data_IF_011393317462
#
_entry.id   IF_011393317462
#
_cell.length_a   1.000
_cell.length_b   1.000
_cell.length_c   1.000
_cell.angle_alpha   90.00
_cell.angle_beta   90.00
_cell.angle_gamma   90.00
#
_symmetry.space_group_name_H-M   'P 1'
#
loop_
_entity.id
_entity.type
_entity.pdbx_description
1 polymer ?
#
# COMPACT_ATOMS: atom_id res chain seq x y z
N UNK A 1 3.21 86.84 -3.97
CA UNK A 1 2.43 86.45 -5.05
C UNK A 1 2.88 84.89 -5.80
N UNK A 2 2.69 83.69 -5.26
CA UNK A 2 2.83 82.46 -5.21
C UNK A 2 1.96 81.75 -6.59
N UNK A 3 2.47 81.68 -7.58
CA UNK A 3 1.78 81.29 -9.05
C UNK A 3 1.75 79.65 -8.60
N UNK A 4 0.61 79.36 -8.55
CA UNK A 4 0.31 77.85 -8.46
C UNK A 4 0.29 77.35 -10.01
N UNK A 5 1.59 76.40 -9.92
CA UNK A 5 1.43 75.53 -11.17
C UNK A 5 0.42 74.20 -11.00
N UNK A 6 -0.55 74.72 -11.81
CA UNK A 6 -1.43 73.15 -12.29
C UNK A 6 -0.77 72.29 -12.56
N UNK A 7 -0.83 71.10 -12.28
CA UNK A 7 -0.92 69.93 -12.29
C UNK A 7 -1.40 69.12 -13.93
N UNK A 8 -1.25 68.71 -15.44
CA UNK A 8 -2.01 68.30 -16.00
C UNK A 8 -2.05 66.75 -15.62
N UNK A 9 -3.20 66.16 -15.84
CA UNK A 9 -3.64 64.48 -15.59
C UNK A 9 -2.74 64.09 -16.90
N UNK A 10 -2.20 63.30 -16.66
CA UNK A 10 -1.18 61.93 -16.99
C UNK A 10 -2.49 61.48 -17.78
N UNK A 11 -2.43 61.33 -19.38
CA UNK A 11 -3.71 60.27 -20.15
C UNK A 11 -2.50 59.10 -20.19
N UNK A 12 -3.56 58.13 -19.55
CA UNK A 12 -3.41 56.77 -19.08
C UNK A 12 -3.43 56.03 -20.38
N UNK A 13 -2.41 55.26 -20.67
CA UNK A 13 -2.05 54.59 -21.99
C UNK A 13 -2.91 53.36 -22.05
N UNK A 14 -3.23 53.54 -23.16
CA UNK A 14 -4.03 52.39 -24.22
C UNK A 14 -3.40 50.94 -24.09
N UNK A 15 -2.06 50.93 -24.28
CA UNK A 15 -1.40 49.89 -23.83
C UNK A 15 -1.22 48.86 -22.92
N UNK A 16 -1.17 49.92 -22.10
CA UNK A 16 -1.43 49.06 -20.50
C UNK A 16 -2.67 48.04 -20.47
N UNK A 17 -3.82 48.31 -21.13
CA UNK A 17 -5.37 47.59 -20.68
C UNK A 17 -4.56 46.42 -22.57
N UNK A 18 -4.25 46.78 -23.06
CA UNK A 18 -4.14 45.46 -24.45
C UNK A 18 -3.10 44.27 -23.80
N UNK A 19 -2.03 45.20 -22.97
CA UNK A 19 -1.15 43.99 -22.83
C UNK A 19 -1.72 43.27 -21.54
N UNK A 20 -2.91 43.63 -20.88
CA UNK A 20 -3.21 43.14 -19.73
C UNK A 20 -4.68 42.35 -20.63
N UNK A 21 -5.25 42.89 -21.24
CA UNK A 21 -6.08 42.03 -22.12
C UNK A 21 -5.17 40.76 -22.81
N UNK A 22 -4.20 40.88 -23.27
CA UNK A 22 -3.50 39.60 -24.08
C UNK A 22 -2.92 38.49 -22.78
N UNK A 23 -2.40 39.39 -21.76
CA UNK A 23 -2.48 38.41 -20.51
C UNK A 23 -3.11 37.42 -20.23
N UNK A 24 -4.80 37.99 -19.57
CA UNK A 24 -5.61 37.02 -19.39
C UNK A 24 -6.30 35.95 -20.67
N UNK A 25 -5.71 36.22 -21.82
CA UNK A 25 -6.15 35.47 -22.72
C UNK A 25 -5.04 34.46 -23.15
N UNK A 26 -3.83 34.73 -22.98
CA UNK A 26 -2.54 33.43 -22.64
C UNK A 26 -3.09 32.66 -21.24
N UNK A 27 -3.49 33.11 -20.49
CA UNK A 27 -4.04 32.14 -19.04
C UNK A 27 -5.02 31.70 -19.12
N UNK A 28 -5.75 31.64 -20.19
CA UNK A 28 -6.84 31.15 -20.45
C UNK A 28 -6.94 30.21 -21.50
N UNK A 29 -6.18 30.42 -22.28
CA UNK A 29 -5.88 29.46 -23.30
C UNK A 29 -4.78 28.46 -22.75
N UNK A 30 -3.90 28.27 -21.92
CA UNK A 30 -3.08 28.00 -21.13
C UNK A 30 -3.79 26.80 -20.02
N UNK A 31 -4.65 27.79 -19.22
CA UNK A 31 -5.72 27.19 -18.95
C UNK A 31 -6.19 25.41 -19.15
N UNK A 32 -7.16 26.00 -20.94
CA UNK A 32 -7.92 25.23 -21.32
C UNK A 32 -7.02 23.92 -21.96
N UNK A 33 -5.82 24.42 -22.32
CA UNK A 33 -4.79 23.57 -22.81
C UNK A 33 -4.46 22.39 -21.69
N UNK A 34 -4.06 23.06 -20.33
CA UNK A 34 -3.51 21.62 -19.16
C UNK A 34 -5.42 21.24 -18.80
N UNK A 35 -6.23 21.76 -18.81
CA UNK A 35 -7.49 21.22 -18.53
C UNK A 35 -7.95 20.13 -19.61
N UNK A 36 -7.69 20.35 -20.76
CA UNK A 36 -8.27 19.54 -21.89
C UNK A 36 -6.63 18.32 -22.01
N UNK A 37 -5.86 18.71 -21.72
CA UNK A 37 -4.24 17.63 -21.75
C UNK A 37 -4.11 16.78 -20.20
N UNK A 38 -5.35 16.77 -19.90
CA UNK A 38 -5.22 15.90 -18.45
C UNK A 38 -5.28 14.28 -19.10
N UNK A 39 -4.54 13.35 -18.75
CA UNK A 39 -3.86 12.04 -19.19
C UNK A 39 -5.26 11.39 -18.88
N UNK A 40 -5.94 10.61 -19.96
CA UNK A 40 -7.51 9.73 -19.16
C UNK A 40 -6.45 9.25 -18.76
N UNK A 41 -6.67 8.99 -17.63
CA UNK A 41 -6.83 8.02 -16.51
C UNK A 41 -7.83 6.74 -16.66
N UNK A 42 -7.02 5.59 -16.91
CA UNK A 42 -7.34 4.42 -17.42
C UNK A 42 -9.14 4.26 -16.15
N UNK A 43 -10.01 4.06 -17.01
CA UNK A 43 -11.28 4.03 -16.43
C UNK A 43 -10.98 2.72 -15.57
N UNK A 44 -11.47 2.89 -14.30
CA UNK A 44 -11.83 1.15 -13.38
C UNK A 44 -12.00 0.20 -14.26
N UNK A 45 -11.27 -0.91 -14.31
CA UNK A 45 -11.91 -1.93 -14.46
C UNK A 45 -12.82 -2.73 -13.33
N UNK A 46 -13.82 -3.31 -13.30
CA UNK A 46 -14.12 -3.64 -12.68
C UNK A 46 -14.18 -5.26 -12.58
N UNK A 47 -13.63 -6.47 -11.76
CA UNK A 47 -13.96 -8.09 -12.07
C UNK A 47 -15.33 -8.10 -12.07
N UNK A 48 -15.89 -8.96 -13.21
CA UNK A 48 -16.87 -9.32 -13.92
C UNK A 48 -17.59 -10.36 -13.28
N UNK A 49 -16.10 -11.57 -12.13
CA UNK A 49 -16.62 -12.49 -11.55
C UNK A 49 -15.61 -12.36 -10.22
N UNK A 50 -16.12 -13.46 -9.21
CA UNK A 50 -15.34 -13.52 -8.16
C UNK A 50 -16.10 -12.38 -6.69
N UNK A 51 -16.03 -13.06 -5.50
CA UNK A 51 -16.68 -12.10 -4.48
C UNK A 51 -15.58 -11.18 -3.65
N UNK A 52 -16.25 -9.47 -3.80
CA UNK A 52 -15.01 -8.62 -2.83
C UNK A 52 -16.30 -7.21 -2.84
N UNK A 53 -15.78 -6.72 -1.80
CA UNK A 53 -16.35 -5.52 -1.64
C UNK A 53 -15.86 -4.54 -1.84
N UNK A 54 -16.52 -3.09 -2.66
CA UNK A 54 -15.85 -1.85 -3.02
C UNK A 54 -15.86 -0.59 -2.19
N UNK A 55 -14.45 -0.40 -1.41
CA UNK A 55 -14.46 0.64 -1.03
C UNK A 55 -14.65 1.85 -1.79
N UNK A 56 -15.13 2.82 -0.82
CA UNK A 56 -14.93 4.47 -1.32
C UNK A 56 -13.86 4.58 -1.69
N UNK A 57 -13.30 4.27 -2.07
CA UNK A 57 -11.47 4.82 -2.82
C UNK A 57 -11.36 4.92 -4.28
N UNK A 58 -10.28 6.08 -4.21
CA UNK A 58 -9.54 6.05 -5.83
C UNK A 58 -9.05 4.38 -6.20
N UNK A 59 -9.33 4.36 -7.74
CA UNK A 59 -9.15 2.64 -8.05
C UNK A 59 -7.30 3.43 -8.17
N UNK A 60 -6.22 2.42 -8.26
CA UNK A 60 -4.83 2.42 -8.72
C UNK A 60 -5.03 1.51 -9.95
N UNK A 61 -5.99 1.11 -10.71
CA UNK A 61 -6.36 -0.04 -11.94
C UNK A 61 -4.92 0.82 -12.55
N UNK A 62 -4.27 -0.52 -13.20
CA UNK A 62 -3.53 0.37 -14.31
C UNK A 62 -3.77 -1.54 -15.19
N UNK A 63 -3.96 -1.00 -16.44
CA UNK A 63 -3.98 -2.11 -17.09
C UNK A 63 -2.68 -3.08 -17.75
N UNK A 64 -3.25 -4.45 -17.93
CA UNK A 64 -2.50 -5.83 -17.99
C UNK A 64 -1.64 -6.11 -16.47
N UNK A 65 -1.99 -5.11 -15.61
CA UNK A 65 -1.60 -5.32 -14.11
C UNK A 65 -2.20 -5.34 -12.87
N UNK A 66 -1.89 -6.39 -12.20
CA UNK A 66 -2.54 -5.94 -10.58
C UNK A 66 -2.29 -6.02 -9.85
N UNK A 67 -2.12 -4.78 -8.73
CA UNK A 67 -1.69 -4.77 -7.50
C UNK A 67 -2.48 -4.76 -6.25
N UNK A 68 -2.10 -6.23 -5.32
CA UNK A 68 -2.79 -6.72 -4.13
C UNK A 68 -1.81 -5.80 -2.91
N UNK A 69 -2.14 -5.71 -1.88
CA UNK A 69 -1.97 -5.25 -0.58
C UNK A 69 -2.45 -6.06 -0.10
N UNK A 70 -1.73 -7.39 1.11
CA UNK A 70 -1.87 -8.16 2.00
C UNK A 70 -1.96 -7.10 3.12
N UNK A 71 -2.38 -7.42 4.09
CA UNK A 71 -2.72 -6.88 5.63
C UNK A 71 -2.71 -8.23 6.42
N UNK A 72 -1.45 -8.45 6.85
CA UNK A 72 -1.41 -9.56 7.77
C UNK A 72 -0.80 -9.87 8.91
N UNK A 73 -0.82 -10.67 9.98
CA UNK A 73 -0.31 -10.90 11.20
C UNK A 73 0.93 -12.03 11.60
N UNK A 74 1.94 -12.15 11.95
CA UNK A 74 3.07 -13.13 12.01
C UNK A 74 2.00 -14.65 13.33
N UNK A 75 1.59 -14.24 14.04
CA UNK A 75 0.86 -15.42 14.67
C UNK A 75 -0.69 -15.43 14.57
N UNK A 76 -0.94 -15.73 12.99
CA UNK A 76 -2.77 -15.43 12.63
C UNK A 76 -2.23 -16.91 11.99
N UNK A 77 -3.23 -17.89 11.89
CA UNK A 77 -3.10 -18.82 11.61
C UNK A 77 -3.47 -18.95 10.15
N UNK A 78 -4.86 -18.15 9.71
CA UNK A 78 -5.27 -17.97 8.45
C UNK A 78 -4.25 -17.74 7.46
N UNK A 79 -3.39 -16.23 8.10
CA UNK A 79 -2.10 -15.99 6.89
C UNK A 79 -1.41 -16.95 6.66
N UNK A 80 -0.98 -17.77 7.68
CA UNK A 80 -0.07 -18.68 7.47
C UNK A 80 -1.03 -19.97 6.19
N UNK A 81 -1.97 -20.41 6.62
CA UNK A 81 -2.26 -21.34 5.55
C UNK A 81 -2.76 -19.89 3.95
N UNK A 82 -2.72 -19.12 3.97
CA UNK A 82 -3.04 -18.04 2.88
C UNK A 82 -1.67 -18.18 2.12
N UNK A 83 -0.28 -18.37 2.74
CA UNK A 83 1.03 -17.77 2.31
C UNK A 83 1.28 -18.82 1.24
N UNK A 84 1.23 -20.04 1.31
CA UNK A 84 1.42 -20.37 0.17
C UNK A 84 0.98 -20.72 -1.69
N UNK A 85 -0.01 -20.43 -1.43
CA UNK A 85 -1.35 -20.02 -1.98
C UNK A 85 -1.02 -18.70 -2.92
N UNK A 86 -0.83 -17.69 -2.41
CA UNK A 86 0.12 -16.15 -2.42
C UNK A 86 0.88 -16.60 -3.23
N UNK A 87 1.83 -17.12 -2.74
CA UNK A 87 3.04 -17.81 -3.88
C UNK A 87 2.83 -17.86 -5.03
N UNK A 88 1.67 -19.37 -4.87
CA UNK A 88 1.42 -19.80 -6.03
C UNK A 88 0.46 -18.68 -7.19
N UNK A 89 -0.14 -17.79 -6.69
CA UNK A 89 -0.47 -16.70 -7.34
C UNK A 89 0.61 -15.80 -8.42
N UNK A 90 1.36 -15.40 -7.59
CA UNK A 90 2.88 -14.80 -7.93
C UNK A 90 3.45 -15.47 -9.10
N UNK A 91 3.37 -16.72 -8.36
CA UNK A 91 4.26 -17.58 -10.08
C UNK A 91 3.66 -17.97 -10.91
N UNK A 92 2.07 -18.15 -11.22
CA UNK A 92 1.26 -18.20 -12.16
C UNK A 92 1.19 -16.66 -13.48
N UNK A 93 1.02 -15.75 -12.13
CA UNK A 93 1.13 -14.35 -12.92
C UNK A 93 2.08 -13.53 -13.44
N UNK A 94 2.90 -14.18 -12.18
CA UNK A 94 4.92 -12.95 -12.89
C UNK A 94 4.15 -11.66 -12.62
N UNK A 95 4.86 -10.82 -13.61
CA UNK A 95 4.78 -9.64 -13.47
C UNK A 95 3.92 -9.02 -13.53
N UNK A 96 2.71 -9.39 -13.89
CA UNK A 96 1.06 -9.07 -14.06
C UNK A 96 0.72 -8.82 -12.41
N UNK A 97 1.17 -9.76 -11.69
CA UNK A 97 1.05 -9.61 -10.42
C UNK A 97 1.77 -8.55 -9.18
N UNK A 98 1.44 -7.85 -8.74
CA UNK A 98 2.43 -6.83 -7.97
C UNK A 98 1.51 -7.61 -6.38
N UNK A 99 2.66 -8.00 -5.38
CA UNK A 99 2.12 -8.01 -3.99
C UNK A 99 2.95 -7.27 -3.11
N UNK A 100 2.19 -6.89 -2.57
CA UNK A 100 2.89 -5.95 -1.30
C UNK A 100 2.19 -6.59 0.19
N UNK A 101 2.78 -6.55 1.03
CA UNK A 101 2.68 -7.29 2.34
C UNK A 101 2.91 -6.12 3.49
N UNK A 102 1.67 -5.92 4.54
CA UNK A 102 1.57 -4.38 5.21
C UNK A 102 1.36 -5.71 6.62
N UNK A 103 2.73 -6.74 7.20
CA UNK A 103 1.92 -7.07 8.24
C UNK A 103 1.76 -6.04 9.62
N UNK A 104 0.70 -6.27 10.46
CA UNK A 104 0.11 -5.24 11.61
C UNK A 104 -0.41 -5.78 12.58
N UNK A 105 -0.63 -5.19 13.83
CA UNK A 105 -1.05 -5.72 14.67
C UNK A 105 -1.89 -5.10 15.61
N UNK A 106 -3.11 -5.47 16.05
CA UNK A 106 -4.07 -4.86 16.80
C UNK A 106 -3.90 -4.44 18.17
N UNK A 107 -3.69 -3.11 18.49
CA UNK A 107 -3.21 -3.51 20.06
C UNK A 107 -4.26 -3.63 21.24
N UNK A 108 -6.13 -3.91 20.65
CA UNK A 108 -6.65 -4.45 21.62
C UNK A 108 -6.57 -5.69 21.33
N UNK A 109 -6.23 -6.58 21.17
CA UNK A 109 -6.44 -8.22 20.72
C UNK A 109 -4.93 -8.85 21.55
N UNK A 110 -5.67 -9.38 22.32
CA UNK A 110 -4.50 -9.51 23.32
C UNK A 110 -3.51 -11.19 22.80
N UNK A 111 -3.47 -11.50 21.86
CA UNK A 111 -3.43 -12.50 21.09
C UNK A 111 -2.28 -11.68 20.32
N UNK A 112 -2.65 -10.57 20.51
CA UNK A 112 -1.48 -9.81 19.42
C UNK A 112 -0.06 -9.00 20.36
N UNK A 113 -0.57 -9.22 22.18
CA UNK A 113 0.54 -8.05 22.51
C UNK A 113 1.63 -9.32 22.51
N UNK A 114 2.95 -8.42 22.31
CA UNK A 114 4.40 -8.41 22.44
C UNK A 114 4.91 -9.19 21.16
N UNK A 115 4.20 -9.26 20.00
CA UNK A 115 4.56 -9.44 18.71
C UNK A 115 4.95 -8.21 17.83
N UNK A 116 5.14 -7.04 18.39
CA UNK A 116 5.34 -6.09 17.52
C UNK A 116 6.87 -5.94 16.77
N UNK A 117 7.75 -6.48 17.49
CA UNK A 117 9.30 -6.86 17.29
C UNK A 117 8.91 -8.02 15.87
N UNK A 118 8.32 -8.69 15.62
CA UNK A 118 7.82 -9.47 14.19
C UNK A 118 8.02 -8.66 13.31
N UNK A 119 7.19 -7.66 13.45
CA UNK A 119 6.81 -6.58 12.37
C UNK A 119 7.71 -6.01 12.05
N UNK A 120 8.71 -5.47 12.95
CA UNK A 120 9.65 -4.87 12.31
C UNK A 120 10.60 -5.50 11.99
N UNK A 121 10.96 -6.99 12.74
CA UNK A 121 11.77 -7.90 11.72
C UNK A 121 11.29 -7.88 10.34
N UNK A 122 10.22 -7.99 9.91
CA UNK A 122 9.55 -8.46 8.57
C UNK A 122 9.95 -6.76 7.85
N UNK A 123 9.60 -5.60 8.38
CA UNK A 123 9.99 -4.79 7.73
C UNK A 123 11.78 -4.21 7.33
N UNK A 124 12.67 -4.13 8.50
CA UNK A 124 13.59 -4.23 8.43
C UNK A 124 14.19 -4.98 7.44
N UNK A 125 14.03 -6.51 7.05
CA UNK A 125 14.44 -7.80 6.48
C UNK A 125 14.29 -7.04 5.13
N UNK A 126 13.09 -6.60 4.80
CA UNK A 126 12.43 -6.01 3.22
C UNK A 126 13.46 -5.31 3.04
N UNK A 127 13.79 -4.16 3.34
CA UNK A 127 14.73 -2.99 3.37
C UNK A 127 16.08 -3.75 3.13
N UNK A 128 16.13 -4.60 3.62
CA UNK A 128 17.14 -5.09 3.09
C UNK A 128 17.61 -6.14 1.47
N UNK A 129 16.08 -6.19 1.58
CA UNK A 129 16.02 -7.39 -0.11
C UNK A 129 15.62 -8.86 0.63
N UNK A 130 15.46 -9.02 1.81
CA UNK A 130 15.85 -10.49 2.66
C UNK A 130 13.76 -10.66 2.31
N UNK A 131 12.54 -9.67 2.28
CA UNK A 131 11.32 -9.79 2.91
C UNK A 131 10.31 -11.02 2.42
N UNK A 132 10.64 -11.58 1.25
CA UNK A 132 9.67 -12.62 1.01
C UNK A 132 10.78 -13.82 2.23
N UNK A 133 11.77 -14.36 1.84
CA UNK A 133 12.70 -15.27 2.66
C UNK A 133 12.34 -15.04 3.98
N UNK A 134 12.08 -13.46 4.88
CA UNK A 134 12.03 -13.28 6.33
C UNK A 134 10.67 -13.48 6.46
N UNK A 135 9.47 -13.24 5.82
CA UNK A 135 8.31 -13.78 5.78
C UNK A 135 7.85 -15.17 6.17
N UNK A 136 8.83 -16.20 5.13
CA UNK A 136 8.37 -17.57 5.13
C UNK A 136 9.33 -18.11 5.93
N UNK A 137 10.15 -17.41 6.63
CA UNK A 137 10.82 -17.90 7.88
C UNK A 137 10.20 -17.56 9.38
N UNK A 138 10.00 -16.30 9.36
CA UNK A 138 8.91 -16.17 10.89
C UNK A 138 7.93 -17.01 10.60
N UNK A 139 6.70 -16.88 9.88
CA UNK A 139 5.79 -18.24 9.48
C UNK A 139 5.64 -19.78 10.02
N UNK A 140 7.09 -20.00 9.56
CA UNK A 140 7.81 -21.37 9.63
C UNK A 140 8.42 -21.48 11.13
N UNK A 141 8.76 -20.09 11.69
CA UNK A 141 9.48 -20.61 13.14
C UNK A 141 8.60 -20.62 14.05
N UNK A 142 7.31 -19.63 13.69
CA UNK A 142 6.13 -20.04 14.58
C UNK A 142 5.32 -21.10 14.91
N UNK A 143 4.91 -21.20 13.55
CA UNK A 143 3.83 -22.44 13.32
C UNK A 143 4.46 -23.84 12.95
N UNK A 144 5.47 -24.30 12.77
CA UNK A 144 6.46 -25.54 12.53
C UNK A 144 7.17 -25.62 13.39
N UNK A 145 8.36 -24.67 14.04
CA UNK A 145 9.37 -25.08 14.84
C UNK A 145 9.06 -24.32 16.17
N UNK A 146 7.64 -23.67 16.41
CA UNK A 146 6.90 -23.46 17.75
C UNK A 146 8.13 -22.53 18.68
N UNK A 147 9.07 -21.63 17.58
CA UNK A 147 9.47 -20.92 17.99
C UNK A 147 8.71 -19.47 18.71
N UNK A 148 9.30 -18.65 19.48
CA UNK A 148 8.49 -17.70 20.41
C UNK A 148 9.64 -16.69 19.86
N UNK A 149 8.35 -15.92 18.53
CA UNK A 149 8.48 -14.86 17.78
C UNK A 149 7.98 -13.24 18.69
N UNK A 150 7.76 -13.63 20.18
CA UNK A 150 8.01 -12.49 20.91
C UNK A 150 9.82 -12.28 21.27
N UNK A 151 10.55 -12.79 21.18
CA UNK A 151 12.11 -13.08 21.94
C UNK A 151 12.65 -12.32 20.29
N UNK A 152 13.46 -11.25 20.63
CA UNK A 152 14.34 -10.28 20.08
C UNK A 152 15.86 -11.66 19.79
N UNK A 153 15.94 -11.87 20.33
CA UNK A 153 16.91 -12.83 20.34
C UNK A 153 16.93 -13.78 19.31
N UNK A 154 15.62 -14.86 19.31
CA UNK A 154 14.65 -15.44 18.02
C UNK A 154 14.90 -14.88 17.06
N UNK A 155 14.39 -13.56 17.13
CA UNK A 155 14.05 -12.48 15.45
C UNK A 155 15.41 -12.27 15.05
N UNK A 156 16.55 -12.28 16.07
CA UNK A 156 17.96 -12.34 15.27
C UNK A 156 18.56 -13.48 15.03
N UNK A 157 18.36 -14.43 15.49
CA UNK A 157 18.51 -15.86 14.78
C UNK A 157 17.68 -15.89 13.70
N UNK A 158 16.45 -15.66 13.81
CA UNK A 158 15.85 -16.10 12.20
C UNK A 158 16.20 -14.79 11.06
N UNK A 159 16.90 -13.88 11.71
CA UNK A 159 17.39 -12.55 10.69
C UNK A 159 19.01 -13.36 10.18
N UNK A 160 19.61 -14.19 10.63
CA UNK A 160 20.71 -14.88 10.48
C UNK A 160 20.56 -16.20 9.63
N UNK A 161 19.75 -16.86 9.77
CA UNK A 161 19.41 -18.01 8.60
C UNK A 161 18.58 -17.44 7.26
N UNK A 162 18.64 -15.64 7.46
CA UNK A 162 18.00 -15.23 5.78
C UNK A 162 19.02 -14.56 5.46
N UNK A 163 20.78 -14.70 6.16
CA UNK A 163 21.48 -14.03 5.08
C UNK A 163 21.56 -12.06 6.08
N UNK A 164 21.06 -12.22 7.12
CA UNK A 164 21.47 -10.79 7.82
C UNK A 164 21.67 -10.55 8.92
N UNK A 165 22.78 -9.85 9.23
CA UNK A 165 23.98 -9.94 10.17
C UNK A 165 23.81 -8.59 11.09
N UNK A 166 24.49 -8.25 11.85
CA UNK A 166 24.73 -7.59 13.24
C UNK A 166 24.21 -6.04 12.79
N UNK A 167 23.94 -5.47 11.82
CA UNK A 167 23.31 -3.94 11.35
C UNK A 167 22.01 -4.37 11.59
N UNK A 168 21.39 -5.83 11.16
CA UNK A 168 19.76 -6.15 11.62
C UNK A 168 19.65 -6.08 12.58
N UNK A 169 20.20 -6.87 13.41
CA UNK A 169 20.20 -7.11 14.77
C UNK A 169 19.96 -5.74 15.29
N UNK A 170 21.08 -4.94 15.11
CA UNK A 170 20.93 -3.60 16.01
C UNK A 170 19.84 -2.62 15.52
N UNK A 171 19.16 -2.51 14.26
CA UNK A 171 18.51 -1.50 13.92
C UNK A 171 16.98 -2.55 14.13
N UNK A 172 16.91 -3.88 14.60
CA UNK A 172 15.63 -4.14 15.57
C UNK A 172 15.70 -3.94 17.02
N UNK A 173 16.74 -3.78 17.71
CA UNK A 173 16.84 -3.65 18.95
C UNK A 173 16.52 -1.85 19.10
N UNK A 174 17.29 -1.17 17.98
CA UNK A 174 16.29 0.43 18.09
C UNK A 174 15.48 0.48 17.86
N UNK A 175 14.81 -0.23 17.21
CA UNK A 175 13.43 -0.10 16.72
C UNK A 175 13.27 0.89 15.69
N UNK A 176 14.00 1.01 14.69
CA UNK A 176 14.29 1.64 13.59
C UNK A 176 13.14 1.38 12.33
N UNK A 177 12.15 0.47 12.41
CA UNK A 177 10.98 -0.05 11.76
C UNK A 177 10.00 0.37 12.63
N UNK A 178 9.74 0.73 14.08
CA UNK A 178 8.22 0.75 14.98
C UNK A 178 7.40 1.78 14.34
N UNK A 179 8.20 3.05 13.68
CA UNK A 179 6.98 3.67 12.99
C UNK A 179 6.35 3.73 11.64
N UNK A 180 7.32 2.49 11.39
CA UNK A 180 6.31 2.11 9.59
C UNK A 180 5.67 0.87 9.79
N UNK A 181 6.01 0.73 11.34
CA UNK A 181 4.91 -0.76 11.62
C UNK A 181 3.55 -0.11 12.28
N UNK A 182 3.70 1.17 12.93
CA UNK A 182 2.60 1.86 13.23
C UNK A 182 1.97 2.54 12.40
N UNK A 183 2.26 2.87 10.88
CA UNK A 183 2.01 3.40 9.73
C UNK A 183 0.80 1.98 8.84
N UNK A 184 1.29 0.93 9.03
CA UNK A 184 1.07 -0.19 8.77
C UNK A 184 -0.56 -0.73 9.24
N UNK A 185 -0.69 -0.10 10.46
CA UNK A 185 -2.05 -0.31 11.17
C UNK A 185 -2.90 1.02 10.98
N UNK A 186 -2.44 2.24 10.65
CA UNK A 186 -3.19 3.24 10.10
C UNK A 186 -3.72 3.15 8.66
N UNK A 187 -2.77 2.44 8.14
CA UNK A 187 -3.19 1.82 6.75
C UNK A 187 -4.66 1.18 6.43
N UNK A 188 -4.24 -0.36 7.39
CA UNK A 188 -5.48 -0.92 7.21
C UNK A 188 -6.76 -0.68 7.91
N UNK A 189 -6.64 0.43 9.06
CA UNK A 189 -7.79 1.32 9.41
C UNK A 189 -8.25 1.83 8.07
N UNK A 190 -7.63 2.67 7.81
CA UNK A 190 -7.61 3.48 6.27
C UNK A 190 -8.91 2.99 5.11
N UNK A 191 -8.34 0.99 5.27
CA UNK A 191 -9.13 0.32 4.12
C UNK A 191 -10.32 -0.37 4.75
N UNK A 192 -10.34 0.39 6.13
CA UNK A 192 -11.42 -0.92 6.87
C UNK A 192 -11.38 -2.27 7.21
N UNK A 193 -9.86 -2.52 7.74
CA UNK A 193 -9.54 -3.60 7.69
C UNK A 193 -9.47 -4.30 9.55
N UNK A 194 -10.47 -5.33 9.48
CA UNK A 194 -11.61 -5.80 10.17
C UNK A 194 -10.94 -7.13 10.60
N UNK A 195 -10.23 -8.00 10.28
CA UNK A 195 -10.13 -9.41 9.84
C UNK A 195 -8.34 -9.59 9.38
N UNK A 196 -7.37 -10.68 9.58
CA UNK A 196 -6.62 -11.43 8.77
C UNK A 196 -6.66 -12.65 8.24
N UNK A 197 -6.37 -12.79 7.33
CA UNK A 197 -5.56 -12.03 5.81
C UNK A 197 -6.73 -10.91 5.43
N UNK A 198 -6.38 -9.81 4.91
CA UNK A 198 -7.38 -9.05 4.26
C UNK A 198 -6.38 -8.56 2.62
N UNK A 199 -6.88 -8.62 1.82
CA UNK A 199 -6.33 -8.31 0.56
C UNK A 199 -7.41 -6.84 -0.53
N UNK A 200 -6.23 -5.51 -0.12
CA UNK A 200 -6.87 -5.14 -1.23
C UNK A 200 -6.29 -4.83 -2.76
N UNK A 201 -7.12 -5.31 -3.58
CA UNK A 201 -7.20 -5.18 -4.95
C UNK A 201 -7.07 -3.80 -5.50
N UNK A 202 -6.62 -3.42 -6.15
CA UNK A 202 -6.12 -2.39 -7.13
C UNK A 202 -6.33 -1.12 -6.47
N UNK A 203 -6.24 -0.83 -5.25
CA UNK A 203 -6.21 0.04 -4.26
C UNK A 203 -8.05 0.00 -3.44
N UNK A 204 -8.74 -0.20 -3.98
CA UNK A 204 -10.48 -0.27 -3.71
C UNK A 204 -11.44 -1.58 -3.67
N UNK A 205 -10.56 -2.50 -4.05
CA UNK A 205 -11.26 -4.18 -3.76
C UNK A 205 -10.29 -4.58 -2.56
N UNK A 206 -11.75 -5.02 -1.52
CA UNK A 206 -11.56 -5.93 0.01
C UNK A 206 -11.69 -7.29 -0.69
N UNK A 207 -11.21 -8.41 -0.17
CA UNK A 207 -11.15 -9.56 -0.01
C UNK A 207 -10.99 -10.30 1.31
N UNK A 208 -11.65 -10.65 2.34
CA UNK A 208 -11.49 -11.10 3.20
C UNK A 208 -12.07 -12.85 4.01
N UNK A 209 -11.38 -13.19 4.76
CA UNK A 209 -11.83 -15.10 4.78
C UNK A 209 -13.49 -15.07 5.26
N UNK A 210 -13.76 -14.03 5.55
CA UNK A 210 -15.11 -13.76 5.97
C UNK A 210 -16.46 -14.48 4.81
N UNK A 211 -15.68 -13.92 2.95
CA UNK A 211 -16.56 -13.91 2.13
C UNK A 211 -16.66 -15.31 1.43
N UNK A 212 -15.47 -15.88 2.29
CA UNK A 212 -15.66 -17.49 1.74
C UNK A 212 -15.54 -18.51 2.80
N UNK A 213 -16.32 -18.13 4.37
CA UNK A 213 -16.77 -18.38 4.89
C UNK A 213 -15.67 -19.12 5.67
N UNK A 214 -14.21 -18.37 5.92
CA UNK A 214 -13.26 -18.99 6.60
C UNK A 214 -11.98 -19.64 5.61
N UNK A 215 -12.59 -20.17 4.49
CA UNK A 215 -11.67 -21.45 4.02
C UNK A 215 -10.76 -20.64 3.24
N UNK A 216 -9.42 -20.63 3.32
CA UNK A 216 -8.54 -20.49 2.85
C UNK A 216 -8.06 -20.20 1.20
N UNK A 217 -8.33 -21.98 1.39
CA UNK A 217 -8.43 -22.69 -0.30
C UNK A 217 -9.52 -21.60 -1.23
N UNK A 218 -10.43 -21.67 -0.84
CA UNK A 218 -11.95 -21.06 -0.98
C UNK A 218 -11.40 -19.51 -1.61
N UNK A 219 -10.60 -18.92 -0.64
CA UNK A 219 -10.17 -17.34 -0.19
C UNK A 219 -9.41 -17.68 -1.83
N UNK A 220 -8.30 -17.92 -2.12
CA UNK A 220 -7.37 -18.56 -2.99
C UNK A 220 -7.70 -18.39 -4.30
N UNK A 221 -8.96 -19.35 -4.47
CA UNK A 221 -9.78 -19.89 -5.68
C UNK A 221 -10.78 -17.96 -6.20
N UNK A 222 -10.99 -17.85 -5.33
CA UNK A 222 -11.38 -16.30 -5.07
C UNK A 222 -10.86 -14.88 -5.73
N UNK A 223 -9.68 -15.34 -5.21
CA UNK A 223 -8.03 -14.07 -5.82
C UNK A 223 -7.96 -14.19 -6.95
N UNK A 224 -8.11 -15.99 -7.01
CA UNK A 224 -7.34 -16.10 -8.70
C UNK A 224 -8.40 -16.10 -9.71
N UNK A 225 -9.58 -16.03 -9.54
CA UNK A 225 -10.61 -15.35 -10.41
C UNK A 225 -10.79 -13.92 -10.58
N UNK A 226 -10.82 -13.58 -9.39
CA UNK A 226 -10.45 -11.97 -9.11
C UNK A 226 -9.36 -11.01 -10.28
N UNK A 227 -8.24 -11.76 -10.17
CA UNK A 227 -6.69 -11.55 -11.14
C UNK A 227 -7.07 -11.88 -12.29
N UNK A 228 -7.52 -13.42 -12.94
CA UNK A 228 -8.15 -13.61 -14.03
C UNK A 228 -8.86 -12.74 -14.71
N UNK A 229 -10.04 -12.04 -14.08
CA UNK A 229 -11.26 -11.46 -14.73
C UNK A 229 -10.71 -10.16 -15.07
N UNK A 230 -9.61 -9.22 -14.15
CA UNK A 230 -9.18 -8.28 -13.98
C UNK A 230 -8.10 -7.98 -15.57
N UNK A 231 -7.68 -9.02 -15.78
CA UNK A 231 -6.23 -9.21 -16.87
C UNK A 231 -6.84 -10.07 -18.09
N UNK A 232 -8.34 -9.97 -18.50
CA UNK A 232 -8.54 -10.96 -19.51
C UNK A 232 -9.35 -9.44 -20.26
#
# INVERSE_FOLDING_TARGET
>A
MAKKKRVQPVKKSNRTLIYAGLAVLIIAVLGVYFFASSPDRPQEKLPASGKFAQLNKPSTYEPGKVKITEFMKFNCGHCYSLNPQIQALKQKYGDKLEITYKPMLWRTVPQDKGFEKSIETYILAQRMGKGEEMKDALFKALFVDKKDLTSVIVLGDIGKSVGLGDDFVKALNNGDAKDEAGANINLAESFQVDETPTIIINGNLKVNPSMTNEDMDAMAKNLDTIISSLLS
#
